data_IF_616947713900
#
_entry.id   IF_616947713900
#
_cell.length_a   1.000
_cell.length_b   1.000
_cell.length_c   1.000
_cell.angle_alpha   90.00
_cell.angle_beta   90.00
_cell.angle_gamma   90.00
#
_symmetry.space_group_name_H-M   'P 1'
#
loop_
_entity.id
_entity.type
_entity.pdbx_description
1 polymer ?
#
# COMPACT_ATOMS: atom_id res chain seq x y z
N UNK A 1 -23.01 4.21 6.70
CA UNK A 1 -22.50 4.48 7.94
C UNK A 1 -23.12 4.94 8.74
N UNK A 2 -23.97 6.27 8.82
CA UNK A 2 -24.51 6.87 9.53
C UNK A 2 -26.27 6.61 9.45
N UNK A 3 -26.68 5.89 8.51
CA UNK A 3 -27.96 5.30 8.63
C UNK A 3 -28.51 3.58 8.28
N UNK A 4 -27.16 3.02 8.26
CA UNK A 4 -27.12 1.95 7.77
C UNK A 4 -27.75 1.77 7.01
N UNK A 5 -28.27 2.67 5.64
CA UNK A 5 -29.06 2.05 4.40
C UNK A 5 -28.17 0.89 3.63
N UNK A 6 -28.98 0.09 3.21
CA UNK A 6 -28.78 -0.96 2.24
C UNK A 6 -29.54 -0.82 0.97
N UNK A 7 -29.00 -1.24 -0.27
CA UNK A 7 -29.99 -1.78 -1.28
C UNK A 7 -31.07 -2.33 -0.98
N UNK A 8 -32.38 -1.42 -1.32
CA UNK A 8 -33.92 -1.95 -1.45
C UNK A 8 -34.43 -1.09 0.10
N UNK A 9 -33.91 -0.43 1.26
CA UNK A 9 -34.11 0.56 2.06
C UNK A 9 -34.90 1.65 1.16
N UNK A 10 -35.42 2.28 2.42
CA UNK A 10 -36.79 3.37 1.96
C UNK A 10 -35.47 4.75 2.32
N UNK A 11 -36.22 5.56 2.46
CA UNK A 11 -35.13 7.12 2.03
C UNK A 11 -36.04 8.02 2.05
N UNK A 12 -36.83 8.60 2.98
CA UNK A 12 -37.59 9.73 3.07
C UNK A 12 -36.83 11.23 2.94
N UNK A 13 -36.84 12.14 1.86
CA UNK A 13 -36.12 13.18 1.82
C UNK A 13 -37.43 14.91 1.65
N UNK A 14 -36.82 15.62 1.98
CA UNK A 14 -37.64 17.12 1.92
C UNK A 14 -37.64 17.33 0.41
N UNK A 15 -38.47 17.48 -0.42
CA UNK A 15 -38.95 17.50 -1.55
C UNK A 15 -39.81 19.19 -1.50
N UNK A 16 -40.03 19.69 -3.10
CA UNK A 16 -40.83 21.13 -2.66
C UNK A 16 -42.05 20.66 -2.88
N UNK A 17 -42.68 19.41 -2.43
CA UNK A 17 -44.27 18.85 -2.49
C UNK A 17 -44.39 18.39 -1.30
N UNK A 18 -43.44 18.13 -0.08
CA UNK A 18 -43.43 17.56 0.87
C UNK A 18 -42.32 16.54 1.17
N UNK A 19 -42.26 15.80 2.01
CA UNK A 19 -41.48 14.79 2.64
C UNK A 19 -42.07 13.24 1.53
N UNK A 20 -41.22 12.96 0.71
CA UNK A 20 -41.07 12.11 -0.53
C UNK A 20 -39.91 10.51 0.31
N UNK A 21 -40.68 9.66 -0.29
CA UNK A 21 -39.90 8.34 0.16
C UNK A 21 -39.66 7.80 -1.33
N UNK A 22 -38.39 7.55 -1.26
CA UNK A 22 -37.61 7.00 -2.28
C UNK A 22 -36.52 5.50 -1.70
N UNK A 23 -36.77 4.73 -3.00
CA UNK A 23 -36.02 3.20 -2.72
C UNK A 23 -34.64 3.29 -3.23
N UNK A 24 -33.45 2.91 -2.02
CA UNK A 24 -32.09 2.95 -2.04
C UNK A 24 -31.56 2.04 -3.39
N UNK A 25 -31.73 2.29 -4.17
CA UNK A 25 -30.78 1.15 -5.32
C UNK A 25 -29.26 0.74 -4.92
N UNK A 26 -28.61 1.49 -4.19
CA UNK A 26 -27.55 0.83 -3.84
C UNK A 26 -26.86 1.78 -2.95
N UNK A 27 -25.56 1.74 -2.30
CA UNK A 27 -24.49 2.31 -1.51
C UNK A 27 -23.29 2.33 -2.16
N UNK A 28 -22.77 3.60 -2.06
CA UNK A 28 -20.89 3.60 -2.80
C UNK A 28 -20.13 4.75 -2.04
N UNK A 29 -19.19 4.16 -2.30
CA UNK A 29 -18.12 5.47 -1.06
C UNK A 29 -17.50 6.60 -2.50
N UNK A 30 -18.73 7.69 -1.73
CA UNK A 30 -17.94 8.76 -2.19
C UNK A 30 -16.76 9.61 -1.28
N UNK A 31 -15.58 10.10 -2.42
CA UNK A 31 -14.78 10.65 -1.71
C UNK A 31 -14.53 11.93 -2.09
N UNK A 32 -15.30 12.72 -2.44
CA UNK A 32 -15.75 14.05 -2.98
C UNK A 32 -16.39 14.79 -1.96
N UNK A 33 -16.76 14.77 -0.91
CA UNK A 33 -18.12 15.17 0.16
C UNK A 33 -17.38 14.51 1.46
N UNK A 34 -17.36 15.63 2.64
CA UNK A 34 -17.22 15.29 3.99
C UNK A 34 -18.20 15.19 4.76
N UNK A 35 -19.35 15.38 3.76
CA UNK A 35 -20.87 14.91 4.25
C UNK A 35 -21.29 13.88 3.13
N UNK A 36 -22.15 12.95 4.20
CA UNK A 36 -22.87 11.81 2.90
C UNK A 36 -23.45 13.22 2.10
N UNK A 37 -23.43 12.11 0.33
CA UNK A 37 -24.06 12.40 -0.90
C UNK A 37 -25.64 11.34 -1.09
N UNK A 38 -26.18 11.94 -2.00
CA UNK A 38 -27.21 11.02 -2.38
C UNK A 38 -26.97 11.46 -4.07
N UNK A 39 -26.80 10.19 -5.00
CA UNK A 39 -27.05 10.41 -6.42
C UNK A 39 -28.78 9.86 -7.24
N UNK A 40 -29.04 11.25 -7.93
CA UNK A 40 -30.74 11.21 -7.98
C UNK A 40 -30.36 11.25 -9.67
N UNK A 41 -31.30 10.59 -10.49
CA UNK A 41 -31.00 10.82 -11.75
C UNK A 41 -32.24 11.88 -12.18
N UNK A 42 -31.28 13.05 -12.56
CA UNK A 42 -31.87 14.70 -13.07
C UNK A 42 -32.94 14.88 -12.83
N UNK A 43 -33.53 14.10 -14.07
CA UNK A 43 -35.27 13.90 -14.79
C UNK A 43 -36.17 13.44 -13.64
N UNK A 44 -36.08 13.32 -12.55
CA UNK A 44 -36.63 13.04 -11.26
C UNK A 44 -36.36 13.87 -9.96
N UNK A 45 -35.01 14.28 -9.70
CA UNK A 45 -34.52 15.64 -9.45
C UNK A 45 -35.19 16.73 -9.46
N UNK A 46 -35.72 16.98 -11.11
CA UNK A 46 -36.16 18.14 -11.33
C UNK A 46 -37.82 17.96 -11.48
N UNK A 47 -38.55 17.19 -11.23
CA UNK A 47 -39.33 16.53 -11.05
C UNK A 47 -39.82 16.88 -9.91
N UNK A 48 -39.25 16.44 -8.57
CA UNK A 48 -39.21 16.91 -7.13
C UNK A 48 -39.71 18.22 -6.56
N UNK A 49 -38.10 18.66 -7.04
CA UNK A 49 -37.68 19.66 -6.45
C UNK A 49 -37.75 20.89 -7.74
N UNK A 50 -38.18 20.90 -8.59
CA UNK A 50 -38.45 21.70 -9.71
C UNK A 50 -37.81 22.60 -9.79
N UNK A 51 -36.18 22.53 -9.55
CA UNK A 51 -34.92 23.07 -9.45
C UNK A 51 -34.49 22.75 -10.96
N UNK A 52 -34.52 23.67 -12.29
CA UNK A 52 -33.75 23.51 -13.61
C UNK A 52 -32.35 23.96 -13.56
N UNK A 53 -31.74 24.59 -12.59
CA UNK A 53 -30.46 24.63 -12.61
C UNK A 53 -29.26 23.93 -12.30
N UNK A 54 -28.36 23.96 -13.04
CA UNK A 54 -27.37 23.33 -13.42
C UNK A 54 -25.76 23.96 -12.76
N UNK A 55 -25.08 22.93 -11.55
CA UNK A 55 -24.35 23.79 -10.96
C UNK A 55 -22.59 22.92 -12.16
N UNK A 56 -23.32 22.11 -13.20
CA UNK A 56 -21.91 21.94 -14.23
C UNK A 56 -22.47 21.03 -15.30
N UNK A 57 -21.79 20.66 -15.95
CA UNK A 57 -21.79 19.52 -17.46
C UNK A 57 -20.88 18.99 -17.09
N UNK A 58 -20.46 17.63 -17.14
CA UNK A 58 -19.63 16.83 -17.36
C UNK A 58 -19.62 16.26 -19.17
N UNK A 59 -18.29 16.32 -19.84
CA UNK A 59 -18.45 16.75 -21.04
C UNK A 59 -17.45 14.83 -21.10
N UNK A 60 -17.22 13.97 -21.50
CA UNK A 60 -16.70 12.91 -21.56
C UNK A 60 -16.52 12.44 -23.22
N UNK A 61 -15.25 12.16 -23.28
CA UNK A 61 -14.93 12.52 -24.79
C UNK A 61 -14.32 10.71 -25.09
N UNK A 62 -14.16 10.51 -26.34
CA UNK A 62 -14.13 9.16 -27.10
C UNK A 62 -12.64 9.10 -26.56
N UNK A 63 -12.27 7.50 -26.77
CA UNK A 63 -11.07 7.39 -26.25
C UNK A 63 -10.22 7.49 -27.64
N UNK A 64 -10.67 7.63 -28.82
CA UNK A 64 -10.27 8.56 -30.36
C UNK A 64 -9.92 9.67 -30.33
N UNK A 65 -10.74 10.52 -29.56
CA UNK A 65 -10.85 12.11 -29.75
C UNK A 65 -9.84 13.00 -29.26
N UNK A 66 -9.46 13.69 -30.06
CA UNK A 66 -8.10 14.64 -29.60
C UNK A 66 -8.58 15.62 -28.61
N UNK A 67 -8.25 15.95 -27.68
CA UNK A 67 -8.20 16.32 -26.25
C UNK A 67 -8.25 17.77 -26.71
N UNK A 68 -7.09 18.37 -27.07
CA UNK A 68 -6.24 19.58 -27.10
C UNK A 68 -7.34 20.06 -27.96
N UNK A 69 -7.86 19.42 -29.59
CA UNK A 69 -8.89 20.28 -30.07
C UNK A 69 -10.43 20.25 -29.78
N UNK A 70 -10.82 18.88 -29.00
CA UNK A 70 -12.03 19.07 -28.10
C UNK A 70 -11.72 20.26 -27.35
N UNK A 71 -11.26 20.74 -26.68
CA UNK A 71 -10.92 21.78 -25.84
C UNK A 71 -11.23 23.34 -26.15
N UNK A 72 -10.24 23.26 -27.38
CA UNK A 72 -10.48 24.97 -28.38
C UNK A 72 -11.82 24.45 -28.46
N UNK A 73 -12.37 23.57 -29.31
CA UNK A 73 -13.65 23.90 -29.92
C UNK A 73 -14.75 24.04 -28.40
N UNK A 74 -14.86 23.77 -27.48
CA UNK A 74 -15.32 23.65 -26.23
C UNK A 74 -15.17 25.78 -25.78
N UNK A 75 -13.78 26.25 -25.35
CA UNK A 75 -13.70 27.02 -25.33
C UNK A 75 -14.07 27.82 -26.36
N UNK A 76 -14.24 28.16 -27.60
CA UNK A 76 -14.58 28.65 -28.57
C UNK A 76 -16.16 29.09 -28.23
N UNK A 77 -17.07 27.82 -28.35
CA UNK A 77 -18.43 27.90 -27.73
C UNK A 77 -18.84 28.48 -26.61
N UNK A 78 -17.74 28.63 -25.33
CA UNK A 78 -18.16 29.52 -24.47
C UNK A 78 -17.49 30.83 -24.17
N UNK A 79 -16.77 31.33 -25.11
CA UNK A 79 -16.79 32.80 -25.63
C UNK A 79 -18.08 33.98 -25.57
N UNK A 80 -19.21 32.80 -26.05
CA UNK A 80 -20.52 33.80 -25.46
C UNK A 80 -20.76 33.49 -24.03
N UNK A 81 -20.53 32.70 -23.12
CA UNK A 81 -20.47 32.58 -22.13
C UNK A 81 -19.32 32.86 -20.93
N UNK A 82 -19.30 33.90 -20.60
CA UNK A 82 -18.19 34.29 -19.45
C UNK A 82 -17.77 33.66 -18.42
N UNK A 83 -19.47 33.31 -17.55
CA UNK A 83 -19.79 32.75 -16.51
C UNK A 83 -19.57 31.28 -16.26
N UNK A 84 -19.31 30.69 -17.61
CA UNK A 84 -18.71 29.27 -17.60
C UNK A 84 -17.00 28.87 -17.45
N UNK A 85 -17.15 28.29 -16.39
CA UNK A 85 -15.79 27.82 -16.46
C UNK A 85 -15.32 26.64 -17.19
N UNK A 86 -15.04 26.55 -17.79
CA UNK A 86 -14.19 24.91 -18.31
C UNK A 86 -12.75 24.23 -17.67
N UNK A 87 -13.00 23.05 -16.97
CA UNK A 87 -12.18 22.69 -15.99
C UNK A 87 -12.26 21.43 -16.32
N UNK A 88 -10.51 20.91 -16.99
CA UNK A 88 -10.57 20.09 -17.21
C UNK A 88 -10.23 18.76 -15.68
N UNK A 89 -10.63 18.04 -15.92
CA UNK A 89 -10.82 17.06 -14.88
C UNK A 89 -9.27 15.93 -14.91
N UNK A 90 -8.76 16.20 -16.44
CA UNK A 90 -7.34 15.39 -16.00
C UNK A 90 -6.36 16.50 -15.37
N UNK A 91 -6.36 17.71 -16.01
CA UNK A 91 -5.47 18.84 -15.61
C UNK A 91 -5.91 18.71 -13.87
N UNK A 92 -6.61 18.51 -13.45
CA UNK A 92 -7.30 18.83 -12.16
C UNK A 92 -6.25 17.09 -11.05
N UNK A 93 -6.78 16.06 -11.61
CA UNK A 93 -6.28 14.69 -11.51
C UNK A 93 -4.94 15.07 -11.43
N UNK A 94 -4.03 15.35 -12.62
CA UNK A 94 -2.90 14.95 -12.78
C UNK A 94 -2.00 16.27 -11.53
N UNK A 95 -2.66 17.34 -11.18
CA UNK A 95 -1.74 18.08 -10.12
C UNK A 95 -2.59 17.94 -8.73
N UNK A 96 -3.51 17.20 -8.47
CA UNK A 96 -3.95 16.04 -7.32
C UNK A 96 -2.82 15.08 -7.38
N UNK A 97 -2.81 14.35 -8.30
CA UNK A 97 -1.86 13.67 -7.82
C UNK A 97 -0.02 13.77 -7.45
N UNK A 98 -0.06 14.83 -8.15
CA UNK A 98 1.33 15.62 -8.20
C UNK A 98 1.56 16.12 -6.52
N UNK A 99 0.93 16.55 -6.52
CA UNK A 99 0.53 16.95 -4.26
C UNK A 99 0.50 16.05 -3.77
N UNK A 100 -0.43 14.97 -3.64
CA UNK A 100 -0.44 13.69 -3.35
C UNK A 100 1.00 13.32 -3.10
N UNK A 101 1.49 13.05 -4.10
CA UNK A 101 2.81 11.89 -4.39
C UNK A 101 3.81 12.67 -3.47
N UNK A 102 3.84 14.05 -3.61
CA UNK A 102 4.63 14.65 -2.78
C UNK A 102 4.52 14.48 -1.34
N UNK A 103 3.39 14.49 -1.15
CA UNK A 103 3.54 14.39 0.72
C UNK A 103 3.26 12.93 0.89
N UNK A 104 2.98 11.55 -0.14
CA UNK A 104 3.44 10.54 0.27
C UNK A 104 4.75 10.33 -0.06
N UNK A 105 5.94 10.68 -0.59
CA UNK A 105 7.52 10.55 -0.36
C UNK A 105 7.85 10.36 1.22
N UNK A 106 7.56 11.38 1.90
CA UNK A 106 7.69 11.44 3.06
C UNK A 106 7.72 9.68 3.78
N UNK A 107 6.47 9.06 3.63
CA UNK A 107 6.07 8.12 3.87
C UNK A 107 7.04 6.75 3.47
N UNK A 108 7.06 7.27 2.06
CA UNK A 108 8.00 6.24 1.04
C UNK A 108 9.36 6.35 1.81
N UNK A 109 9.80 7.40 1.86
CA UNK A 109 11.62 7.65 2.75
C UNK A 109 11.29 6.69 4.44
N UNK A 110 10.73 7.19 5.29
CA UNK A 110 10.55 6.31 6.37
C UNK A 110 10.16 4.93 5.78
N UNK A 111 9.48 4.40 5.08
CA UNK A 111 8.97 2.98 4.75
C UNK A 111 10.79 2.45 4.21
N UNK A 112 11.17 3.07 3.81
CA UNK A 112 12.91 2.53 3.43
C UNK A 112 13.74 2.55 4.25
N UNK A 113 13.41 3.58 5.39
CA UNK A 113 14.42 3.51 6.76
C UNK A 113 13.71 2.55 8.05
N UNK A 114 12.70 2.25 7.62
CA UNK A 114 11.90 1.39 8.41
C UNK A 114 12.64 -0.41 7.92
N UNK A 115 12.07 -0.39 6.83
CA UNK A 115 12.84 -1.58 5.87
C UNK A 115 14.58 -1.68 5.93
N UNK A 116 14.87 -0.71 6.29
CA UNK A 116 16.78 -0.48 6.45
C UNK A 116 16.85 -1.43 7.99
N UNK A 117 15.79 -1.01 8.78
CA UNK A 117 16.23 -0.94 10.42
C UNK A 117 16.00 -2.41 10.47
N UNK A 118 14.92 -2.92 9.84
CA UNK A 118 14.46 -4.16 10.53
C UNK A 118 15.48 -5.08 9.25
N UNK A 119 15.96 -4.79 8.46
CA UNK A 119 16.85 -5.84 7.56
C UNK A 119 18.04 -5.99 8.46
N UNK A 120 18.46 -5.07 8.88
CA UNK A 120 20.07 -4.93 9.51
C UNK A 120 19.45 -5.42 11.08
N UNK A 121 18.33 -5.26 11.88
CA UNK A 121 18.09 -6.17 13.03
C UNK A 121 18.17 -7.64 12.31
N UNK A 122 17.34 -8.36 11.36
CA UNK A 122 17.25 -9.21 11.03
C UNK A 122 18.60 -10.04 11.45
N UNK A 123 19.43 -9.25 10.07
CA UNK A 123 20.68 -9.74 9.74
C UNK A 123 21.59 -9.46 10.85
N UNK A 124 21.37 -9.00 11.74
CA UNK A 124 22.09 -8.62 12.93
C UNK A 124 21.91 -10.26 14.16
N UNK A 125 20.54 -10.71 14.16
CA UNK A 125 20.26 -11.54 14.99
C UNK A 125 20.96 -12.88 14.04
N UNK A 126 20.76 -12.99 13.31
CA UNK A 126 21.49 -14.14 12.25
C UNK A 126 22.85 -14.42 12.48
N UNK A 127 23.76 -12.89 12.17
CA UNK A 127 24.79 -12.73 12.48
C UNK A 127 25.22 -13.18 13.99
N UNK A 128 24.62 -12.95 14.74
CA UNK A 128 24.93 -13.18 16.41
C UNK A 128 24.42 -15.10 17.06
N UNK A 129 23.80 -15.76 15.74
CA UNK A 129 23.06 -16.79 16.12
C UNK A 129 24.20 -17.95 15.55
N UNK A 130 24.92 -17.59 14.46
CA UNK A 130 26.14 -17.70 13.47
C UNK A 130 27.02 -17.45 14.46
N UNK A 131 27.61 -16.33 15.02
CA UNK A 131 28.74 -16.71 15.71
C UNK A 131 29.21 -17.51 17.03
N UNK A 132 27.81 -17.43 17.18
CA UNK A 132 27.80 -18.25 18.32
C UNK A 132 28.57 -19.70 18.79
N UNK A 133 28.36 -20.27 17.20
CA UNK A 133 28.37 -21.87 16.88
C UNK A 133 29.54 -22.31 16.65
N UNK A 134 30.67 -21.51 17.44
CA UNK A 134 32.00 -21.70 17.34
C UNK A 134 32.61 -23.32 17.86
N UNK A 135 31.60 -23.68 18.93
CA UNK A 135 31.97 -24.94 19.54
C UNK A 135 31.68 -26.26 18.50
N UNK A 136 30.62 -25.98 17.75
CA UNK A 136 29.57 -26.51 16.86
C UNK A 136 30.65 -27.43 15.83
N UNK A 137 30.90 -25.96 15.24
CA UNK A 137 32.21 -25.98 14.10
C UNK A 137 33.01 -26.69 14.51
N UNK A 138 34.00 -26.44 15.83
CA UNK A 138 35.26 -27.20 16.28
C UNK A 138 34.75 -28.95 15.70
N UNK A 139 33.46 -29.48 16.63
CA UNK A 139 33.36 -30.82 16.46
C UNK A 139 33.18 -31.42 15.22
N UNK A 140 32.60 -30.36 14.22
CA UNK A 140 32.24 -30.88 13.15
C UNK A 140 33.73 -31.23 12.38
N UNK A 141 34.14 -29.90 12.71
CA UNK A 141 35.82 -30.20 11.46
C UNK A 141 36.96 -31.48 12.84
N UNK A 142 36.62 -31.61 13.96
CA UNK A 142 36.73 -33.14 14.35
C UNK A 142 36.52 -33.99 13.78
N UNK A 143 35.57 -34.08 13.45
CA UNK A 143 34.80 -35.41 12.53
C UNK A 143 35.27 -35.66 11.41
N UNK A 144 35.62 -34.48 10.92
CA UNK A 144 36.40 -34.83 9.13
C UNK A 144 35.36 -33.46 8.52
N UNK A 145 34.68 -32.64 8.61
CA UNK A 145 33.95 -32.32 7.62
C UNK A 145 34.69 -31.01 7.32
N UNK A 146 34.92 -30.91 6.14
CA UNK A 146 35.28 -30.25 5.11
C UNK A 146 34.94 -28.32 5.44
N UNK A 147 35.85 -27.50 5.26
CA UNK A 147 35.06 -25.89 5.38
C UNK A 147 33.49 -25.57 4.42
N UNK A 148 34.45 -26.30 3.51
CA UNK A 148 32.87 -26.19 2.37
C UNK A 148 31.69 -26.69 2.70
N UNK A 149 31.69 -27.87 3.36
CA UNK A 149 30.30 -28.57 3.92
C UNK A 149 30.10 -27.62 5.06
N UNK A 150 30.53 -27.62 6.38
CA UNK A 150 30.11 -26.39 7.36
C UNK A 150 29.62 -25.18 6.71
N UNK A 151 30.23 -24.74 5.56
CA UNK A 151 29.89 -23.63 4.95
C UNK A 151 28.24 -23.52 3.94
N UNK A 152 28.47 -24.45 3.66
CA UNK A 152 26.47 -25.30 3.21
C UNK A 152 25.28 -25.33 3.84
N UNK A 153 25.94 -26.01 4.98
CA UNK A 153 24.87 -26.09 5.75
C UNK A 153 24.52 -24.99 6.88
N UNK A 154 25.54 -24.05 7.20
CA UNK A 154 25.66 -22.86 7.64
C UNK A 154 24.40 -22.06 7.12
N UNK A 155 25.13 -21.35 5.43
CA UNK A 155 24.05 -20.84 4.43
C UNK A 155 23.25 -21.71 4.62
N UNK A 156 22.47 -23.27 4.12
CA UNK A 156 21.25 -23.78 4.35
C UNK A 156 20.04 -23.44 5.35
N UNK A 157 20.98 -23.41 6.91
CA UNK A 157 19.96 -23.19 8.33
C UNK A 157 19.72 -21.44 7.97
N UNK A 158 20.86 -20.85 7.65
CA UNK A 158 20.47 -19.05 8.02
C UNK A 158 19.26 -18.68 7.02
N UNK A 159 19.26 -19.96 5.38
CA UNK A 159 18.58 -18.98 4.74
C UNK A 159 16.70 -20.07 5.07
N UNK A 160 16.98 -20.98 5.50
CA UNK A 160 15.79 -21.31 6.09
C UNK A 160 14.81 -20.72 7.48
N UNK A 161 15.97 -20.56 8.13
CA UNK A 161 15.32 -19.47 9.06
C UNK A 161 14.92 -18.48 8.64
N UNK A 162 15.45 -17.56 7.66
CA UNK A 162 15.22 -16.16 7.17
C UNK A 162 14.22 -16.49 6.37
N UNK A 163 13.72 -17.26 5.41
CA UNK A 163 12.43 -17.72 4.98
C UNK A 163 11.35 -18.07 5.79
N UNK A 164 11.39 -18.53 6.53
CA UNK A 164 10.83 -18.72 7.88
C UNK A 164 10.17 -17.54 8.52
N UNK A 165 10.77 -16.68 8.70
CA UNK A 165 10.71 -15.56 9.06
C UNK A 165 9.79 -14.67 8.41
N UNK A 166 10.34 -15.02 7.21
CA UNK A 166 9.70 -13.87 6.12
C UNK A 166 7.97 -13.88 5.80
N UNK A 167 8.22 -15.58 5.78
CA UNK A 167 6.57 -16.59 5.34
C UNK A 167 6.26 -16.28 6.69
N UNK A 168 6.60 -16.32 7.98
CA UNK A 168 5.62 -15.74 9.18
C UNK A 168 4.87 -14.41 9.60
N UNK A 169 5.92 -12.90 8.90
CA UNK A 169 6.18 -12.16 8.84
C UNK A 169 4.68 -11.46 7.44
N UNK A 170 4.22 -12.35 6.66
CA UNK A 170 3.61 -11.82 5.66
C UNK A 170 1.87 -11.96 6.46
N UNK A 171 1.68 -12.74 7.28
CA UNK A 171 0.22 -13.01 7.57
C UNK A 171 0.17 -12.00 9.06
N UNK A 172 1.02 -11.71 9.33
CA UNK A 172 1.49 -10.73 10.66
C UNK A 172 0.95 -9.10 10.04
N UNK A 173 1.93 -9.07 9.18
CA UNK A 173 2.05 -7.51 8.84
C UNK A 173 0.58 -7.26 7.68
N UNK A 174 -0.14 -8.52 7.56
CA UNK A 174 -1.57 -8.17 7.18
C UNK A 174 -2.51 -7.81 7.83
N UNK A 175 -2.42 -9.14 9.32
CA UNK A 175 -3.15 -8.24 10.01
C UNK A 175 -3.14 -7.22 10.60
N UNK A 176 -1.54 -6.48 10.54
CA UNK A 176 -1.25 -5.01 11.21
C UNK A 176 -2.02 -4.12 10.31
N UNK A 177 -1.82 -4.31 8.92
CA UNK A 177 -2.22 -3.65 7.83
C UNK A 177 -4.30 -3.08 8.21
N UNK A 178 -4.30 -4.23 8.11
CA UNK A 178 -6.16 -4.39 8.78
C UNK A 178 -6.47 -3.56 9.73
N UNK A 179 -5.87 -3.83 10.62
CA UNK A 179 -6.02 -3.28 12.18
C UNK A 179 -5.75 -1.14 11.46
N UNK A 180 -4.66 -1.31 11.00
CA UNK A 180 -4.46 0.62 10.39
C UNK A 180 -5.52 0.74 9.67
N UNK A 181 -6.03 0.04 8.87
CA UNK A 181 -6.93 0.39 7.71
C UNK A 181 -8.56 0.68 8.16
N UNK A 182 -9.02 -0.42 8.94
CA UNK A 182 -10.22 -0.83 9.78
C UNK A 182 -10.59 0.04 10.81
N UNK A 183 -9.50 0.11 11.82
CA UNK A 183 -9.76 0.89 13.09
C UNK A 183 -8.92 1.69 13.34
N UNK A 184 -7.90 2.17 13.04
CA UNK A 184 -6.94 3.51 12.85
C UNK A 184 -7.50 4.81 12.04
N UNK A 185 -7.37 4.07 10.70
CA UNK A 185 -7.77 5.40 9.71
C UNK A 185 -9.16 5.62 10.02
N UNK A 186 -10.12 4.76 10.51
CA UNK A 186 -11.23 5.30 10.65
C UNK A 186 -11.68 6.27 11.31
N UNK A 187 -11.03 6.13 12.71
CA UNK A 187 -10.82 7.01 14.02
C UNK A 187 -10.66 8.42 14.02
N UNK A 188 -9.01 7.98 13.41
CA UNK A 188 -8.21 9.41 12.93
C UNK A 188 -9.13 10.53 12.23
N UNK A 189 -9.45 9.71 10.95
CA UNK A 189 -9.92 10.51 10.12
C UNK A 189 -11.52 11.03 9.57
N UNK A 190 -12.28 9.74 9.53
CA UNK A 190 -13.63 9.38 9.75
C UNK A 190 -13.91 9.20 7.85
N UNK A 191 -12.94 8.22 7.42
CA UNK A 191 -12.88 7.91 6.10
C UNK A 191 -12.33 6.43 6.33
N UNK A 192 -12.93 5.57 5.48
CA UNK A 192 -12.33 4.04 4.74
C UNK A 192 -12.16 4.21 3.79
N UNK A 193 -10.88 2.80 3.69
CA UNK A 193 -10.20 2.75 2.86
C UNK A 193 -10.14 1.24 2.60
N UNK A 194 -10.68 0.78 1.38
CA UNK A 194 -10.44 -1.16 0.77
C UNK A 194 -9.05 -1.26 1.16
N UNK A 195 -8.48 -2.34 1.59
CA UNK A 195 -7.64 -3.01 1.74
C UNK A 195 -6.96 -4.05 1.06
N UNK A 196 -6.38 -3.20 -0.20
CA UNK A 196 -5.66 -3.98 -1.12
C UNK A 196 -4.72 -4.60 -1.03
N UNK A 197 -4.55 -5.83 -0.84
CA UNK A 197 -3.34 -6.79 -0.79
C UNK A 197 -2.10 -6.90 -2.21
N UNK A 198 -1.36 -6.10 -2.45
CA UNK A 198 -0.72 -6.20 -3.47
C UNK A 198 0.64 -7.11 -3.38
N UNK A 199 1.56 -7.78 -4.27
CA UNK A 199 1.59 -9.43 -4.17
C UNK A 199 3.17 -8.17 -3.87
N UNK A 200 3.33 -7.00 -4.35
CA UNK A 200 4.84 -6.84 -4.94
C UNK A 200 5.32 -6.06 -3.63
N UNK A 201 4.70 -5.39 -2.34
CA UNK A 201 5.62 -5.09 -1.13
C UNK A 201 5.58 -6.21 -0.30
N UNK A 202 4.76 -7.34 -0.47
CA UNK A 202 4.78 -8.46 0.44
C UNK A 202 6.22 -9.70 -0.11
N UNK A 203 6.77 -9.75 -1.63
CA UNK A 203 7.68 -9.83 -2.48
C UNK A 203 8.97 -9.08 -1.67
N UNK A 204 8.90 -7.92 -1.60
CA UNK A 204 10.24 -7.12 -1.15
C UNK A 204 10.25 -7.41 0.16
N UNK A 205 9.62 -7.59 1.19
CA UNK A 205 9.67 -7.99 2.24
C UNK A 205 10.22 -9.33 2.73
N UNK A 206 9.81 -10.49 1.98
CA UNK A 206 10.08 -11.92 1.56
C UNK A 206 12.01 -11.45 1.04
N UNK A 207 12.00 -10.72 0.04
CA UNK A 207 13.19 -10.78 -0.93
C UNK A 207 14.59 -10.09 0.58
N UNK A 208 13.62 -9.00 1.02
CA UNK A 208 15.00 -8.37 2.18
C UNK A 208 15.24 -9.18 3.19
N UNK A 209 14.16 -10.22 3.75
CA UNK A 209 14.36 -11.24 4.96
C UNK A 209 15.39 -12.23 4.13
N UNK A 210 15.21 -12.64 2.95
CA UNK A 210 16.07 -13.56 1.98
C UNK A 210 17.89 -12.91 1.99
N UNK A 211 17.61 -11.80 1.94
CA UNK A 211 18.75 -11.19 1.67
C UNK A 211 19.69 -10.83 2.83
N UNK A 212 18.94 -10.59 3.97
CA UNK A 212 19.73 -10.72 5.15
C UNK A 212 20.23 -12.50 5.55
N UNK A 213 19.54 -13.27 5.45
CA UNK A 213 19.90 -14.18 5.33
C UNK A 213 20.83 -14.33 4.91
N UNK A 214 20.57 -15.02 3.53
CA UNK A 214 22.45 -14.80 2.85
C UNK A 214 23.41 -14.40 3.22
N UNK A 215 23.48 -13.07 3.37
CA UNK A 215 24.04 -11.78 3.81
C UNK A 215 24.98 -12.59 5.37
N UNK A 216 23.88 -13.01 6.49
CA UNK A 216 24.15 -13.54 7.30
C UNK A 216 25.32 -15.03 7.12
N UNK A 217 24.82 -15.84 6.17
CA UNK A 217 25.05 -16.99 6.05
C UNK A 217 26.84 -17.07 5.43
N UNK A 218 26.27 -15.97 4.70
CA UNK A 218 27.99 -15.89 3.73
C UNK A 218 29.18 -15.64 4.52
N UNK A 219 28.86 -14.84 5.76
CA UNK A 219 30.12 -14.09 6.17
C UNK A 219 30.95 -15.46 7.07
N UNK A 220 30.51 -16.02 7.95
CA UNK A 220 30.87 -17.09 8.39
C UNK A 220 31.75 -18.19 7.41
N UNK A 221 31.08 -18.49 6.75
CA UNK A 221 31.68 -19.16 5.20
C UNK A 221 32.88 -18.50 4.84
N UNK A 222 32.70 -17.10 4.32
CA UNK A 222 34.43 -16.69 3.88
C UNK A 222 34.98 -16.55 4.80
N UNK A 223 34.70 -16.22 6.12
CA UNK A 223 36.02 -16.21 7.29
C UNK A 223 36.41 -17.24 8.12
N UNK A 224 35.73 -18.49 7.75
CA UNK A 224 36.52 -19.89 7.66
C UNK A 224 37.00 -20.32 6.84
N UNK A 225 37.11 -20.15 5.17
CA UNK A 225 38.48 -19.89 3.99
C UNK A 225 39.39 -19.37 4.13
N UNK A 226 39.50 -18.04 5.35
CA UNK A 226 40.46 -17.12 5.30
C UNK A 226 41.36 -17.63 7.07
N UNK A 227 40.54 -18.37 7.58
CA UNK A 227 41.37 -18.72 9.51
C UNK A 227 42.31 -19.06 9.14
N UNK A 228 43.45 -19.33 9.00
CA UNK A 228 44.55 -20.40 9.37
C UNK A 228 44.09 -21.01 10.77
N UNK A 229 43.92 -22.43 10.97
CA UNK A 229 43.86 -22.91 11.96
C UNK A 229 44.73 -22.40 13.09
N UNK A 230 45.85 -22.02 13.14
CA UNK A 230 46.87 -21.83 14.24
C UNK A 230 46.63 -20.49 15.17
N UNK A 231 45.58 -19.48 14.25
CA UNK A 231 45.66 -18.29 15.36
C UNK A 231 44.34 -18.56 16.36
N UNK A 232 43.07 -19.63 16.51
CA UNK A 232 42.57 -19.85 16.91
C UNK A 232 42.75 -20.64 18.28
N UNK A 233 43.79 -21.42 18.24
CA UNK A 233 44.15 -22.51 19.61
C UNK A 233 44.73 -21.16 20.59
N UNK A 234 45.22 -20.33 20.33
CA UNK A 234 46.23 -18.79 20.54
C UNK A 234 45.04 -17.92 21.89
N UNK A 235 44.05 -18.05 21.66
CA UNK A 235 43.31 -17.43 22.40
C UNK A 235 42.47 -18.17 23.34
N UNK A 236 42.89 -19.11 23.77
CA UNK A 236 42.91 -20.28 25.25
C UNK A 236 44.12 -19.93 26.14
#
# INVERSE_FOLDING_TARGET
YRRELAAGDELTLPTSAGAETFAVLGTYRAYNTDGGGITIPLSRYQAHWQDRSLDGIGIYLDDRADQAAAREAILALLETRPDVRLRSTQAIRARSLEIFDQTFRITEVLRILAGLVAFLGLLSALLAIELDRGREIAVLRALGFTPHQIGTLSLTQTVLLGTAAGVLAIPLGIVMAGLLVEVINQRSFGWGMDLVIQPAPLALGLALAMAAALLAGIYPAWRMGRSSVAARLREE
#
